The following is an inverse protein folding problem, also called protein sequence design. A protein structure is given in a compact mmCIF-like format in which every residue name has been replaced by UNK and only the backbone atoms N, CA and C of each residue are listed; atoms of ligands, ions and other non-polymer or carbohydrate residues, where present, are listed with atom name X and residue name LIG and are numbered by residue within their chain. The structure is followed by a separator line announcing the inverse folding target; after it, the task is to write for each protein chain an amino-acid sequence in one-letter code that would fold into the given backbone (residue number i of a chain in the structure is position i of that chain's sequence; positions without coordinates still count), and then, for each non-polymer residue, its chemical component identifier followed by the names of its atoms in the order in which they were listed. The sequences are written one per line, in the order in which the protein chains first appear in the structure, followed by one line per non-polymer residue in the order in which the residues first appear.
data_IF_748858279247
#
_entry.id   IF_748858279247
#
_cell.length_a   1.000
_cell.length_b   1.000
_cell.length_c   1.000
_cell.angle_alpha   90.00
_cell.angle_beta   90.00
_cell.angle_gamma   90.00
#
_symmetry.space_group_name_H-M   'P 1'
#
loop_
_entity.id
_entity.type
_entity.pdbx_description
1 polymer ?
#
# COMPACT_ATOMS: atom_id res chain seq x y z
N UNK A 1 15.00 19.01 9.82
CA UNK A 1 13.81 18.68 9.14
C UNK A 1 13.00 17.08 9.50
N UNK A 2 12.80 16.78 10.83
CA UNK A 2 12.33 15.89 11.14
C UNK A 2 10.90 15.36 11.19
N UNK A 3 9.84 16.69 11.14
CA UNK A 3 8.46 16.86 11.07
C UNK A 3 7.50 16.39 10.02
N UNK A 4 8.28 15.42 8.82
CA UNK A 4 7.49 14.34 7.67
C UNK A 4 6.82 13.38 8.11
N UNK A 5 7.66 12.71 9.28
CA UNK A 5 7.37 11.31 9.09
C UNK A 5 6.59 10.88 10.35
N UNK A 6 6.53 11.89 11.76
CA UNK A 6 5.21 12.22 12.38
C UNK A 6 3.83 11.93 11.71
N UNK A 7 3.35 12.92 11.04
CA UNK A 7 2.20 12.99 10.16
C UNK A 7 1.91 11.61 9.32
N UNK A 8 3.20 11.31 8.64
CA UNK A 8 2.53 10.13 7.78
C UNK A 8 2.19 9.10 8.89
N UNK A 9 2.15 8.73 9.89
CA UNK A 9 1.69 7.99 10.85
C UNK A 9 0.63 7.93 11.34
N UNK A 10 0.28 8.99 11.52
CA UNK A 10 -1.28 9.70 11.87
C UNK A 10 -2.51 9.44 11.11
N UNK A 11 -1.81 9.67 9.98
CA UNK A 11 -3.12 9.58 8.87
C UNK A 11 -3.35 7.95 7.87
N UNK A 12 -2.32 7.00 8.73
CA UNK A 12 -2.28 5.67 8.24
C UNK A 12 -4.09 4.74 8.93
N UNK A 13 -4.86 3.93 8.31
CA UNK A 13 -5.38 3.04 8.62
C UNK A 13 -5.04 2.32 9.45
N UNK A 14 -5.90 1.58 10.20
CA UNK A 14 -5.12 0.88 11.71
C UNK A 14 -4.04 -0.37 11.00
N UNK A 15 -5.28 -1.20 10.00
CA UNK A 15 -4.47 -2.14 8.95
C UNK A 15 -3.11 -1.77 8.18
N UNK A 16 -3.23 -0.58 7.93
CA UNK A 16 -1.99 -0.13 6.64
C UNK A 16 -1.03 0.10 7.85
N UNK A 17 -1.57 0.90 9.19
CA UNK A 17 -0.18 0.97 10.35
C UNK A 17 0.18 -0.67 11.04
N UNK A 18 -1.05 -1.44 11.25
CA UNK A 18 -0.61 -3.16 11.32
C UNK A 18 0.67 -3.87 10.26
N UNK A 19 0.75 -3.40 9.12
CA UNK A 19 1.33 -4.05 8.06
C UNK A 19 2.57 -3.56 8.24
N UNK A 20 2.51 -2.17 8.47
CA UNK A 20 3.87 -1.28 8.62
C UNK A 20 4.77 -1.54 9.91
N UNK A 21 4.28 -2.28 10.82
CA UNK A 21 4.81 -2.69 12.15
C UNK A 21 5.10 -4.44 11.75
N UNK A 22 4.31 -4.91 10.78
CA UNK A 22 4.68 -6.25 10.95
C UNK A 22 6.13 -6.26 9.78
N UNK A 23 6.12 -5.47 8.85
CA UNK A 23 7.03 -5.10 7.67
C UNK A 23 8.63 -4.11 8.57
N UNK A 24 8.80 -3.65 9.87
CA UNK A 24 9.61 -3.42 10.48
C UNK A 24 9.73 -4.61 11.70
N UNK A 25 9.49 -5.66 12.05
CA UNK A 25 9.97 -6.10 12.47
C UNK A 25 10.23 -7.80 11.42
N UNK A 26 9.99 -7.57 10.92
CA UNK A 26 10.53 -8.37 9.36
C UNK A 26 12.14 -8.14 9.08
N UNK A 27 12.55 -6.87 8.73
CA UNK A 27 13.24 -5.95 8.50
C UNK A 27 14.34 -6.72 10.19
N UNK A 28 13.94 -5.99 10.61
CA UNK A 28 14.88 -6.86 12.23
C UNK A 28 15.11 -8.03 12.73
N UNK A 29 14.10 -9.04 12.05
CA UNK A 29 14.42 -10.64 12.11
C UNK A 29 15.58 -10.54 10.88
N UNK A 30 15.68 -9.87 9.93
CA UNK A 30 16.73 -10.17 9.05
C UNK A 30 17.97 -9.64 9.04
N UNK A 31 18.17 -8.76 10.14
CA UNK A 31 19.44 -7.83 10.40
C UNK A 31 19.46 -6.80 9.04
N UNK A 32 18.02 -6.03 8.78
CA UNK A 32 18.24 -5.08 7.70
C UNK A 32 18.00 -3.73 8.67
N UNK A 33 18.85 -2.82 8.54
CA UNK A 33 19.06 -1.68 8.70
C UNK A 33 17.92 -1.17 8.53
N UNK A 34 17.23 -1.13 7.14
CA UNK A 34 15.88 0.22 7.08
C UNK A 34 14.81 -0.87 6.75
N UNK A 35 13.60 -0.10 6.47
CA UNK A 35 12.76 -0.84 5.52
C UNK A 35 12.25 -0.50 4.72
N UNK A 36 11.71 -0.96 3.60
CA UNK A 36 12.22 -0.98 2.20
C UNK A 36 10.74 -1.06 1.90
N UNK A 37 10.22 -0.77 0.24
CA UNK A 37 8.51 -0.91 0.32
C UNK A 37 8.73 -2.45 -0.28
N UNK A 38 9.94 -3.41 -0.43
CA UNK A 38 9.89 -4.59 -0.54
C UNK A 38 9.89 -5.11 0.73
N UNK A 39 9.63 -5.00 1.42
CA UNK A 39 9.39 -5.17 3.35
C UNK A 39 8.12 -5.45 3.40
N UNK A 40 7.71 -4.18 2.61
CA UNK A 40 5.94 -4.52 2.97
C UNK A 40 5.53 -4.95 1.33
N UNK A 41 5.52 -4.86 0.71
CA UNK A 41 4.94 -6.03 -0.39
C UNK A 41 4.79 -7.67 0.01
N UNK A 42 6.32 -8.59 0.75
CA UNK A 42 6.19 -9.08 1.09
C UNK A 42 5.41 -9.53 2.59
N UNK A 43 5.14 -8.36 3.25
CA UNK A 43 4.51 -8.56 4.25
C UNK A 43 2.64 -8.42 4.03
N UNK A 44 2.41 -8.17 2.92
CA UNK A 44 1.06 -7.83 2.47
C UNK A 44 1.42 -9.45 1.52
N UNK A 45 1.44 -9.81 0.75
CA UNK A 45 1.41 -11.16 0.63
C UNK A 45 1.51 -12.30 1.48
N UNK A 46 2.34 -12.30 2.57
CA UNK A 46 2.31 -13.04 3.34
C UNK A 46 1.20 -12.74 4.72
N UNK A 47 0.52 -11.67 4.68
CA UNK A 47 -0.17 -11.41 5.73
C UNK A 47 -1.59 -12.13 5.33
N UNK A 48 -2.32 -13.08 6.30
CA UNK A 48 -3.87 -13.73 6.11
C UNK A 48 -5.00 -12.51 6.45
N UNK A 49 -4.79 -11.21 6.16
CA UNK A 49 -5.27 -9.79 6.87
C UNK A 49 -6.04 -9.76 5.56
N UNK A 50 -7.47 -8.94 5.05
CA UNK A 50 -7.63 -8.10 4.25
C UNK A 50 -7.24 -7.95 3.33
N UNK A 51 -5.98 -7.16 3.37
CA UNK A 51 -4.98 -6.53 3.01
C UNK A 51 -4.16 -7.58 1.79
N UNK A 52 -4.15 -8.32 2.02
CA UNK A 52 -3.41 -9.19 1.40
C UNK A 52 -4.84 -9.91 -0.24
N UNK A 53 -5.97 -10.00 0.15
CA UNK A 53 -6.72 -9.84 -0.53
C UNK A 53 -7.07 -9.11 -1.20
N UNK A 54 -6.97 -7.19 -1.07
CA UNK A 54 -6.45 -6.84 -2.32
C UNK A 54 -5.61 -6.55 -2.78
N UNK A 55 -4.63 -7.12 -2.57
CA UNK A 55 -3.37 -7.21 -3.06
C UNK A 55 -3.42 -8.15 -4.26
N UNK A 56 -3.88 -9.30 -3.92
CA UNK A 56 -4.55 -10.14 -4.82
C UNK A 56 -5.60 -9.79 -5.69
N UNK A 57 -6.27 -9.34 -5.77
CA UNK A 57 -7.42 -9.03 -6.15
C UNK A 57 -6.65 -8.07 -7.43
N UNK A 58 -5.72 -6.64 -6.54
CA UNK A 58 -5.03 -5.73 -7.59
C UNK A 58 -4.26 -6.28 -8.75
N UNK A 59 -3.36 -7.74 -8.29
CA UNK A 59 -2.60 -8.38 -9.19
C UNK A 59 -3.73 -9.04 -10.28
N UNK A 60 -4.86 -9.80 -9.99
CA UNK A 60 -5.34 -10.13 -10.85
C UNK A 60 -6.58 -9.46 -11.80
N UNK A 61 -6.32 -8.03 -11.58
CA UNK A 61 -6.79 -6.78 -12.27
C UNK A 61 -6.40 -6.76 -13.36
N UNK A 62 -4.82 -6.29 -12.82
CA UNK A 62 -3.32 -5.93 -13.74
C UNK A 62 -3.17 -7.12 -14.98
N UNK A 63 -3.60 -8.74 -14.38
CA UNK A 63 -3.27 -9.44 -15.52
C UNK A 63 -4.38 -10.04 -15.95
N UNK A 64 -5.56 -9.52 -17.04
CA UNK A 64 -6.73 -10.00 -16.98
C UNK A 64 -6.20 -11.27 -18.39
N UNK A 65 -5.20 -11.57 -18.73
CA UNK A 65 -4.95 -12.70 -19.51
C UNK A 65 -4.75 -13.97 -18.69
N UNK A 66 -4.48 -13.70 -17.65
CA UNK A 66 -3.89 -15.14 -17.05
C UNK A 66 -4.67 -15.43 -15.31
N UNK A 67 -5.91 -15.35 -15.34
CA UNK A 67 -7.13 -15.33 -14.00
C UNK A 67 -6.39 -16.86 -13.36
N UNK A 68 -6.59 -17.71 -13.83
CA UNK A 68 -6.06 -19.14 -13.65
C UNK A 68 -4.93 -19.46 -12.75
N UNK A 69 -3.71 -18.66 -13.13
CA UNK A 69 -2.55 -19.12 -12.61
C UNK A 69 -2.53 -17.83 -11.80
N UNK A 70 -3.44 -17.10 -11.10
CA UNK A 70 -3.18 -16.26 -9.75
C UNK A 70 -2.66 -16.83 -8.48
N UNK A 71 -2.99 -17.98 -8.09
CA UNK A 71 -2.36 -18.48 -6.66
C UNK A 71 -1.02 -18.88 -6.97
N UNK A 72 -1.03 -19.15 -7.98
CA UNK A 72 0.69 -19.66 -8.46
C UNK A 72 1.84 -18.57 -8.63
N UNK A 73 1.03 -17.30 -9.24
CA UNK A 73 1.93 -15.64 -9.47
C UNK A 73 2.20 -15.50 -7.76
N UNK A 74 0.99 -15.41 -7.01
CA UNK A 74 1.43 -14.83 -5.74
C UNK A 74 2.42 -15.79 -4.79
N UNK A 75 2.47 -17.04 -5.23
CA UNK A 75 3.02 -18.03 -4.56
C UNK A 75 4.92 -17.58 -4.82
N UNK A 76 5.31 -17.28 -6.84
CA UNK A 76 5.97 -17.27 -7.72
C UNK A 76 6.51 -15.54 -6.79
N UNK A 77 5.82 -14.69 -6.34
CA UNK A 77 6.16 -13.50 -5.92
C UNK A 77 6.61 -13.45 -4.49
N UNK A 78 5.71 -14.17 -3.60
CA UNK A 78 6.52 -14.57 -2.09
C UNK A 78 8.01 -14.94 -2.55
N UNK A 79 7.80 -15.88 -3.61
CA UNK A 79 9.84 -16.62 -3.47
C UNK A 79 10.55 -15.74 -3.74
N UNK A 80 10.14 -14.66 -5.06
CA UNK A 80 10.98 -13.62 -5.46
C UNK A 80 11.19 -12.08 -4.73
N UNK A 81 10.04 -11.83 -4.00
CA UNK A 81 10.39 -11.26 -2.83
C UNK A 81 11.63 -11.54 -1.61
N UNK A 82 11.37 -13.13 -1.40
CA UNK A 82 11.95 -13.69 -0.20
C UNK A 82 13.71 -13.78 -0.81
N UNK A 83 13.72 -14.17 -2.19
CA UNK A 83 15.25 -13.79 -2.56
C UNK A 83 15.67 -12.66 -2.89
N UNK A 84 15.11 -11.59 -3.08
CA UNK A 84 15.14 -10.13 -2.69
C UNK A 84 15.76 -9.66 -2.06
N UNK A 85 15.14 -9.82 -0.83
CA UNK A 85 15.16 -9.59 0.43
C UNK A 85 16.11 -10.29 0.47
N UNK A 86 17.10 -11.13 0.71
CA UNK A 86 18.19 -12.47 0.90
C UNK A 86 19.70 -11.26 0.25
N UNK A 87 19.03 -10.78 -0.86
CA UNK A 87 20.26 -10.06 -1.50
C UNK A 87 20.35 -8.61 -1.31
N UNK A 88 19.44 -8.10 -0.02
CA UNK A 88 19.74 -6.58 0.67
C UNK A 88 21.42 -6.48 1.32
N UNK A 89 21.97 -5.21 1.55
CA UNK A 89 22.71 -5.15 2.14
C UNK A 89 22.33 -5.67 4.09
N UNK A 90 23.13 -6.64 4.45
CA UNK A 90 22.94 -7.04 5.85
C UNK A 90 23.72 -5.86 6.57
N UNK A 91 23.76 -5.24 7.97
CA UNK A 91 24.42 -4.47 8.31
C UNK A 91 25.52 -5.43 9.02
N UNK A 92 26.56 -5.85 8.89
CA UNK A 92 27.50 -6.60 10.33
C UNK A 92 27.43 -5.99 10.99
N UNK A 93 26.80 -6.36 12.15
CA UNK A 93 26.92 -6.32 13.29
C UNK A 93 28.05 -5.65 13.99
N UNK A 94 28.91 -4.88 13.89
CA UNK A 94 29.74 -4.56 15.14
C UNK A 94 29.50 -5.38 16.38
N UNK A 95 30.61 -6.49 16.86
CA UNK A 95 30.58 -6.65 18.17
C UNK A 95 31.06 -5.99 19.00
N UNK A 96 30.42 -4.86 19.37
CA UNK A 96 30.70 -4.17 20.25
C UNK A 96 30.47 -2.34 19.69
N UNK A 97 29.32 -2.11 21.01
CA UNK A 97 28.50 -0.98 20.83
C UNK A 97 26.91 -1.08 20.19
N UNK A 98 25.91 -1.05 20.65
CA UNK A 98 24.88 -0.96 20.30
C UNK A 98 23.88 -1.92 20.58
N UNK A 99 23.91 -3.07 21.56
CA UNK A 99 23.08 -4.27 21.57
C UNK A 99 21.18 -3.59 22.19
N UNK A 100 21.17 -2.39 22.11
CA UNK A 100 19.82 -2.12 22.72
C UNK A 100 18.75 -1.44 21.72
N UNK A 101 18.74 -0.65 20.93
CA UNK A 101 17.67 -0.33 20.76
C UNK A 101 17.97 0.39 18.84
N UNK A 102 18.41 -0.24 18.22
CA UNK A 102 18.28 0.34 16.36
C UNK A 102 17.39 -0.01 15.94
N UNK A 103 16.29 0.88 16.01
CA UNK A 103 15.06 0.24 15.30
C UNK A 103 15.49 0.35 13.65
N UNK A 104 14.76 -0.13 12.82
CA UNK A 104 14.51 -0.13 11.38
C UNK A 104 14.25 1.13 11.29
N UNK A 105 15.13 2.39 10.31
CA UNK A 105 14.57 3.35 9.77
C UNK A 105 13.82 3.04 8.32
N UNK A 106 13.02 4.23 7.84
CA UNK A 106 12.09 4.04 7.07
C UNK A 106 13.11 3.87 5.49
N UNK A 107 13.23 3.55 4.79
CA UNK A 107 14.06 4.32 3.46
C UNK A 107 13.31 5.00 3.54
N UNK A 108 13.87 6.04 1.87
CA UNK A 108 13.15 6.97 0.96
C UNK A 108 12.01 6.92 0.19
N UNK A 109 12.38 5.21 -0.32
CA UNK A 109 11.30 5.08 -0.87
C UNK A 109 10.08 4.78 -1.08
N UNK A 110 10.04 4.37 0.76
CA UNK A 110 9.07 3.87 1.39
C UNK A 110 8.19 5.21 1.76
N UNK A 111 9.32 5.98 2.26
CA UNK A 111 9.06 7.45 2.81
C UNK A 111 7.68 8.17 1.54
N UNK A 112 8.29 8.11 0.59
CA UNK A 112 7.81 8.02 -0.81
C UNK A 112 6.78 7.82 -1.18
N UNK A 113 6.74 6.62 -1.07
CA UNK A 113 5.46 5.54 -1.57
C UNK A 113 4.70 6.13 -0.18
N UNK A 114 4.55 6.39 1.13
CA UNK A 114 3.47 6.48 1.98
C UNK A 114 3.14 8.26 1.43
N UNK A 115 3.59 8.61 1.23
CA UNK A 115 3.54 10.57 0.99
C UNK A 115 2.32 10.23 -0.07
N UNK A 116 2.59 9.55 -0.95
CA UNK A 116 2.41 9.52 -2.58
C UNK A 116 0.84 8.27 -1.88
N UNK A 117 0.66 7.63 -1.45
CA UNK A 117 -0.87 6.88 -0.75
C UNK A 117 -1.51 8.08 -0.01
N UNK A 118 -0.96 8.93 0.99
CA UNK A 118 -1.87 9.97 1.96
C UNK A 118 -2.49 10.50 0.49
N UNK A 119 -1.12 11.20 -0.56
CA UNK A 119 -2.06 12.21 -1.69
C UNK A 119 -3.29 11.56 -2.37
N UNK A 120 -3.16 10.23 -2.70
CA UNK A 120 -4.21 9.79 -3.12
C UNK A 120 -5.62 9.33 -2.21
N UNK A 121 -5.20 8.96 -1.12
CA UNK A 121 -6.17 9.47 0.00
C UNK A 121 -7.45 10.86 -0.20
N UNK A 122 -6.48 11.65 0.02
CA UNK A 122 -7.09 12.74 -0.45
C UNK A 122 -7.68 13.40 -1.85
N UNK A 123 -7.36 12.69 -2.90
CA UNK A 123 -8.08 12.64 -3.91
C UNK A 123 -9.80 11.75 -4.24
N UNK A 124 -9.24 10.97 -3.49
CA UNK A 124 -10.33 9.58 -3.49
C UNK A 124 -11.10 10.21 -2.74
N UNK A 125 -11.63 11.06 -1.46
CA UNK A 125 -12.57 11.26 -1.04
C UNK A 125 -13.13 12.31 -1.56
N UNK A 126 -12.84 13.44 -2.92
CA UNK A 126 -13.36 14.36 -3.39
C UNK A 126 -14.24 13.64 -4.45
N UNK A 127 -13.68 12.23 -5.11
CA UNK A 127 -14.36 11.36 -5.92
C UNK A 127 -15.42 11.11 -5.71
N UNK A 128 -15.38 10.35 -4.16
CA UNK A 128 -16.84 9.94 -3.76
C UNK A 128 -18.18 10.94 -3.14
N UNK A 129 -17.56 12.39 -3.34
CA UNK A 129 -18.29 12.88 -3.20
C UNK A 129 -19.42 13.64 -4.64
N UNK A 130 -18.57 13.36 -5.55
CA UNK A 130 -19.40 13.62 -6.69
C UNK A 130 -19.89 12.95 -7.96
N UNK A 131 -19.97 11.20 -6.95
CA UNK A 131 -21.11 10.42 -7.74
C UNK A 131 -22.51 11.08 -7.01
N UNK A 132 -23.17 12.12 -6.84
CA UNK A 132 -24.31 12.38 -6.87
C UNK A 132 -25.20 12.47 -8.49
N UNK A 133 -26.00 11.91 -8.57
CA UNK A 133 -26.59 12.25 -10.16
C UNK A 133 -27.35 13.49 -10.14
N UNK A 134 -26.98 14.43 -10.95
CA UNK A 134 -27.48 15.16 -11.65
C UNK A 134 -28.49 14.83 -11.97
N UNK A 135 -29.96 14.36 -11.72
CA UNK A 135 -30.85 14.58 -12.21
C UNK A 135 -31.41 15.96 -12.18
N UNK A 136 -30.96 16.81 -12.96
CA UNK A 136 -31.49 18.06 -13.60
C UNK A 136 -32.81 18.08 -13.41
N UNK A 137 -33.53 18.81 -12.55
CA UNK A 137 -34.68 19.08 -12.61
C UNK A 137 -34.83 19.58 -13.88
N UNK A 138 -35.57 19.73 -15.22
CA UNK A 138 -35.89 19.81 -16.09
C UNK A 138 -37.11 19.34 -16.38
N UNK A 139 -38.25 20.22 -15.38
CA UNK A 139 -39.75 20.34 -15.58
C UNK A 139 -39.54 20.75 -16.88
N UNK A 140 -39.52 20.42 -18.17
CA UNK A 140 -40.23 21.29 -19.13
C UNK A 140 -41.22 19.85 -19.74
N UNK A 141 -42.61 20.76 -19.32
CA UNK A 141 -43.48 19.83 -19.66
C UNK A 141 -43.73 19.68 -21.13
N UNK A 142 -44.02 18.53 -21.56
CA UNK A 142 -44.55 18.48 -23.17
C UNK A 142 -46.21 19.11 -23.16
N UNK A 143 -46.13 20.59 -23.67
CA UNK A 143 -47.08 21.22 -24.35
C UNK A 143 -47.61 20.86 -25.42
N UNK A 144 -47.81 19.55 -25.93
CA UNK A 144 -48.62 20.04 -27.90
C UNK A 144 -49.79 21.36 -27.72
N UNK A 145 -49.59 21.80 -28.12
CA UNK A 145 -51.22 22.22 -29.21
C UNK A 145 -50.63 23.22 -29.95
N UNK A 146 -51.31 23.29 -31.21
CA UNK A 146 -50.92 23.22 -32.68
C UNK A 146 -51.17 24.64 -33.35
N UNK A 147 -51.06 24.73 -34.84
CA UNK A 147 -51.29 25.37 -35.70
C UNK A 147 -51.21 26.93 -35.52
N UNK A 148 -50.17 27.00 -37.38
CA UNK A 148 -50.90 27.65 -38.11
C UNK A 148 -50.34 27.14 -39.69
#
# INVERSE_FOLDING_TARGET
MRTGASNIQQALTAEAAAVLKHSLNLARRRGHAQVTPLHVAATLINSSSSASSILRRACARSSPHHPTSLPLQCRALELCFNVALNRLPTSPLPSSSSLLHSHPSLSNALVAALKRAQAHQRRGCIESQNNHPIILSSRATSLCFPSR
#
